data_IF_675171798499
#
_entry.id   IF_675171798499
#
_cell.length_a   1.000
_cell.length_b   1.000
_cell.length_c   1.000
_cell.angle_alpha   90.00
_cell.angle_beta   90.00
_cell.angle_gamma   90.00
#
_symmetry.space_group_name_H-M   'P 1'
#
loop_
_entity.id
_entity.type
_entity.pdbx_description
1 polymer ?
#
# COMPACT_ATOMS: atom_id res chain seq x y z
N UNK A 1 1.45 6.92 22.96
CA UNK A 1 0.67 6.07 23.34
C UNK A 1 -0.72 6.57 23.37
N UNK A 2 -1.82 5.90 23.34
CA UNK A 2 -3.37 6.49 22.92
C UNK A 2 -3.91 6.01 23.96
N UNK A 3 -3.32 4.87 24.69
CA UNK A 3 -3.88 4.96 26.06
C UNK A 3 -2.88 4.77 26.94
N UNK A 4 -2.23 5.54 27.90
CA UNK A 4 -1.07 5.07 28.68
C UNK A 4 -1.58 5.08 30.12
N UNK A 5 -2.92 4.73 30.20
CA UNK A 5 -3.30 3.91 31.23
C UNK A 5 -3.17 2.40 31.25
N UNK A 6 -3.39 1.95 30.41
CA UNK A 6 -3.56 0.50 29.71
C UNK A 6 -2.20 0.30 29.65
N UNK A 7 -1.00 0.66 28.53
CA UNK A 7 0.05 0.63 28.08
C UNK A 7 1.06 1.60 29.04
N UNK A 8 1.84 1.32 29.61
CA UNK A 8 2.83 2.20 30.76
C UNK A 8 3.59 2.10 29.58
N UNK A 9 4.86 0.94 29.06
CA UNK A 9 6.21 0.88 28.60
C UNK A 9 6.12 0.11 27.47
N UNK A 10 7.17 0.10 26.46
CA UNK A 10 7.27 -0.80 25.53
C UNK A 10 7.61 -2.42 25.72
N UNK A 11 8.07 -2.54 27.06
CA UNK A 11 7.84 -3.82 27.95
C UNK A 11 6.72 -4.82 28.18
N UNK A 12 5.89 -4.11 28.42
CA UNK A 12 4.33 -4.06 29.19
C UNK A 12 3.47 -4.60 27.82
N UNK A 13 3.98 -3.44 26.15
CA UNK A 13 2.87 -3.82 25.86
C UNK A 13 3.82 -4.83 24.58
N UNK A 14 5.23 -5.62 24.83
CA UNK A 14 5.56 -6.80 24.20
C UNK A 14 4.54 -8.08 25.04
N UNK A 15 4.82 -7.90 25.88
CA UNK A 15 4.03 -8.83 27.04
C UNK A 15 2.93 -9.03 27.33
N UNK A 16 1.76 -8.10 26.65
CA UNK A 16 0.80 -8.40 26.28
C UNK A 16 0.40 -8.65 24.97
N UNK A 17 1.14 -8.56 24.11
CA UNK A 17 1.11 -9.00 22.50
C UNK A 17 1.45 -10.22 22.66
N UNK A 18 2.17 -10.88 23.26
CA UNK A 18 2.68 -12.21 23.54
C UNK A 18 1.57 -13.09 23.34
N UNK A 19 0.03 -13.34 24.36
CA UNK A 19 -0.53 -14.36 23.88
C UNK A 19 -1.24 -14.18 22.68
N UNK A 20 -1.72 -13.15 21.50
CA UNK A 20 -2.13 -12.95 20.62
C UNK A 20 -1.71 -13.67 19.05
N UNK A 21 -1.03 -14.36 19.17
CA UNK A 21 -0.53 -14.95 18.35
C UNK A 21 -1.45 -16.27 18.34
N UNK A 22 -1.18 -17.12 19.50
CA UNK A 22 -1.56 -18.04 19.77
C UNK A 22 -3.42 -18.40 19.79
N UNK A 23 -3.92 -17.10 20.53
CA UNK A 23 -5.37 -16.78 20.57
C UNK A 23 -6.17 -16.69 18.69
N UNK A 24 -4.76 -16.19 17.80
CA UNK A 24 -5.11 -16.26 16.41
C UNK A 24 -5.06 -17.43 15.86
N UNK A 25 -4.15 -17.91 16.11
CA UNK A 25 -4.29 -19.84 15.81
C UNK A 25 -5.53 -20.64 16.11
N UNK A 26 -6.12 -20.53 17.80
CA UNK A 26 -7.08 -20.97 18.25
C UNK A 26 -8.19 -20.20 17.39
N UNK A 27 -8.26 -19.17 17.38
CA UNK A 27 -9.33 -19.17 16.20
C UNK A 27 -9.25 -19.15 14.81
N UNK A 28 -8.13 -19.40 14.15
CA UNK A 28 -7.96 -20.51 12.81
C UNK A 28 -8.60 -21.79 12.71
N UNK A 29 -8.26 -21.99 14.50
CA UNK A 29 -8.44 -23.64 14.65
C UNK A 29 -9.74 -24.37 14.96
N UNK A 30 -10.36 -23.16 15.74
CA UNK A 30 -12.06 -23.34 15.54
C UNK A 30 -13.20 -23.14 14.44
N UNK A 31 -12.62 -21.64 13.61
CA UNK A 31 -13.34 -22.01 12.34
C UNK A 31 -13.06 -22.76 11.45
N UNK A 32 -11.71 -23.80 11.47
CA UNK A 32 -11.54 -24.71 10.47
C UNK A 32 -12.29 -26.00 10.72
N UNK A 33 -12.19 -26.18 11.64
CA UNK A 33 -12.71 -27.85 12.64
C UNK A 33 -12.39 -29.20 12.00
N UNK A 34 -10.95 -28.89 11.62
CA UNK A 34 -10.26 -30.03 10.94
C UNK A 34 -10.03 -31.48 11.46
N UNK A 35 -9.66 -32.53 11.16
CA UNK A 35 -9.18 -33.68 12.09
C UNK A 35 -8.64 -33.59 13.17
N UNK A 36 -8.80 -33.42 14.28
CA UNK A 36 -8.16 -33.32 15.87
C UNK A 36 -7.88 -31.74 15.82
N UNK A 37 -9.15 -31.09 15.80
CA UNK A 37 -8.84 -30.01 15.70
C UNK A 37 -9.27 -29.43 17.53
N UNK A 38 -9.78 -30.07 18.15
CA UNK A 38 -9.74 -30.00 19.98
C UNK A 38 -8.65 -29.89 20.24
N UNK A 39 -7.76 -31.39 20.16
CA UNK A 39 -6.14 -31.14 20.22
C UNK A 39 -5.34 -30.46 19.95
N UNK A 40 -5.50 -29.70 18.69
CA UNK A 40 -4.43 -28.56 18.60
C UNK A 40 -5.35 -27.51 19.10
N UNK A 41 -6.83 -27.06 19.24
CA UNK A 41 -6.87 -26.25 20.21
C UNK A 41 -6.55 -26.21 21.96
N UNK A 42 -6.54 -27.09 22.02
CA UNK A 42 -5.85 -27.39 23.69
C UNK A 42 -4.23 -27.11 23.69
N UNK A 43 -3.12 -27.36 22.84
CA UNK A 43 -2.17 -27.27 22.23
C UNK A 43 -2.17 -25.30 22.28
N UNK A 44 -2.70 -24.70 21.48
CA UNK A 44 -2.74 -23.40 21.32
C UNK A 44 -3.30 -22.78 22.74
N UNK A 45 -4.07 -23.44 23.46
CA UNK A 45 -4.58 -22.72 24.91
C UNK A 45 -3.31 -22.73 26.02
N UNK A 46 -2.48 -23.83 25.78
CA UNK A 46 -1.58 -24.43 26.23
C UNK A 46 -0.34 -23.37 26.01
N UNK A 47 -0.23 -23.00 25.00
CA UNK A 47 1.46 -21.88 24.68
C UNK A 47 0.56 -20.46 24.94
N UNK A 48 -0.74 -20.03 25.32
CA UNK A 48 -1.52 -18.93 26.12
C UNK A 48 -1.03 -19.10 27.06
N UNK A 49 -1.35 -19.80 28.09
CA UNK A 49 -0.91 -20.43 29.71
C UNK A 49 0.58 -20.26 29.29
N UNK A 50 1.84 -20.36 28.89
CA UNK A 50 2.70 -20.66 28.62
C UNK A 50 3.79 -18.60 28.70
N UNK A 51 2.65 -18.29 28.09
CA UNK A 51 2.84 -16.95 28.16
C UNK A 51 2.70 -16.23 29.38
N UNK A 52 3.62 -14.21 30.08
CA UNK A 52 2.90 -14.64 31.37
C UNK A 52 1.80 -13.43 31.24
N UNK A 53 1.64 -12.97 30.10
CA UNK A 53 0.02 -12.26 30.50
C UNK A 53 -0.76 -13.56 29.75
N UNK A 54 -1.07 -14.14 29.88
CA UNK A 54 -1.96 -15.69 29.26
C UNK A 54 -1.88 -16.11 30.68
N UNK A 55 -0.99 -16.81 31.24
CA UNK A 55 -1.11 -16.88 32.93
C UNK A 55 -1.80 -16.16 33.74
N UNK A 56 -1.49 -14.77 33.57
CA UNK A 56 -1.77 -13.39 34.97
C UNK A 56 -2.85 -12.83 34.57
N UNK A 57 -3.89 -13.14 33.40
CA UNK A 57 -4.64 -11.87 33.23
C UNK A 57 -5.72 -12.86 32.04
N UNK A 58 -5.10 -13.56 31.08
CA UNK A 58 -6.29 -14.71 30.53
C UNK A 58 -6.99 -15.29 30.98
N UNK A 59 -6.31 -16.45 31.34
CA UNK A 59 -6.39 -17.38 32.55
C UNK A 59 -7.78 -17.02 33.42
N UNK A 60 -7.81 -15.74 33.53
CA UNK A 60 -9.12 -15.66 34.87
C UNK A 60 -10.11 -14.86 33.88
N UNK A 61 -9.98 -14.17 32.62
CA UNK A 61 -11.25 -14.42 32.02
C UNK A 61 -12.34 -14.93 32.25
N UNK A 62 -13.50 -15.01 32.76
CA UNK A 62 -14.96 -15.56 32.38
C UNK A 62 -15.17 -16.66 31.09
N UNK A 63 -14.91 -15.88 29.92
CA UNK A 63 -14.53 -16.71 28.96
C UNK A 63 -13.84 -18.08 28.92
N UNK A 64 -12.80 -18.01 29.53
CA UNK A 64 -11.48 -18.83 29.09
C UNK A 64 -11.88 -20.30 29.70
N UNK A 65 -12.85 -20.65 30.40
CA UNK A 65 -13.15 -21.83 31.66
C UNK A 65 -14.49 -22.00 30.13
N UNK A 66 -15.18 -21.47 29.97
CA UNK A 66 -16.03 -21.92 28.49
C UNK A 66 -15.42 -22.32 27.36
N UNK A 67 -14.24 -21.69 26.86
CA UNK A 67 -13.58 -22.48 25.60
C UNK A 67 -13.13 -23.60 25.74
N UNK A 68 -12.64 -23.78 27.08
CA UNK A 68 -12.03 -25.65 27.61
C UNK A 68 -13.43 -26.28 27.21
N UNK A 69 -14.57 -26.42 27.84
CA UNK A 69 -15.60 -27.15 27.93
C UNK A 69 -15.72 -26.94 26.89
N UNK A 70 -15.63 -26.30 25.56
CA UNK A 70 -16.08 -25.78 23.99
C UNK A 70 -15.23 -26.92 23.70
N UNK A 71 -13.87 -27.36 23.64
CA UNK A 71 -13.16 -27.91 22.91
C UNK A 71 -12.86 -29.84 23.75
N UNK A 72 -13.96 -29.91 24.77
CA UNK A 72 -14.17 -31.25 25.11
C UNK A 72 -15.78 -31.63 24.71
N UNK A 73 -16.45 -30.45 23.83
CA UNK A 73 -18.01 -30.99 23.05
C UNK A 73 -17.39 -32.46 21.78
N UNK A 74 -17.94 -33.20 21.97
CA UNK A 74 -18.15 -34.33 20.85
C UNK A 74 -18.96 -33.68 19.27
N UNK A 75 -19.88 -33.05 19.31
CA UNK A 75 -20.97 -32.47 18.55
C UNK A 75 -20.90 -30.87 18.54
N UNK A 76 -20.98 -29.83 17.94
CA UNK A 76 -21.14 -28.81 18.52
C UNK A 76 -21.83 -28.14 16.80
N UNK A 77 -22.41 -27.49 17.65
CA UNK A 77 -23.67 -26.32 16.65
C UNK A 77 -22.54 -25.46 16.19
N UNK A 78 -23.65 -25.05 14.96
CA UNK A 78 -23.58 -23.62 14.09
C UNK A 78 -22.85 -22.33 15.36
N UNK A 79 -24.36 -22.34 15.98
CA UNK A 79 -24.42 -21.40 16.92
C UNK A 79 -23.63 -21.43 17.80
N UNK A 80 -23.35 -22.27 18.67
CA UNK A 80 -22.22 -22.49 19.71
C UNK A 80 -20.91 -22.27 19.06
N UNK A 81 -20.48 -22.46 17.78
CA UNK A 81 -19.19 -22.17 17.25
C UNK A 81 -19.32 -20.66 16.78
N UNK A 82 -20.09 -19.76 16.57
CA UNK A 82 -20.26 -18.51 16.43
C UNK A 82 -20.14 -17.79 17.69
N UNK A 83 -20.91 -18.11 18.76
CA UNK A 83 -20.62 -17.73 20.21
C UNK A 83 -18.90 -17.42 20.54
N UNK A 84 -18.60 -19.03 20.10
CA UNK A 84 -17.11 -19.47 21.13
C UNK A 84 -16.17 -18.69 20.06
N UNK A 85 -16.21 -18.26 19.07
CA UNK A 85 -15.11 -17.55 17.93
C UNK A 85 -15.44 -15.88 18.60
N UNK A 86 -16.69 -15.47 18.74
CA UNK A 86 -16.60 -14.24 19.25
C UNK A 86 -16.21 -14.41 20.87
N UNK A 87 -15.98 -15.08 21.86
CA UNK A 87 -15.19 -15.28 22.92
C UNK A 87 -14.08 -15.87 23.02
N UNK A 88 -13.23 -16.02 21.95
CA UNK A 88 -12.19 -16.25 21.84
C UNK A 88 -11.61 -14.96 21.28
N UNK A 89 -12.33 -14.07 20.38
CA UNK A 89 -12.00 -13.03 20.02
C UNK A 89 -11.47 -12.09 21.38
N UNK A 90 -12.56 -12.20 22.22
CA UNK A 90 -12.53 -11.08 23.21
C UNK A 90 -11.28 -11.07 24.15
N UNK A 91 -10.66 -12.88 23.82
CA UNK A 91 -9.34 -12.69 24.75
C UNK A 91 -8.34 -12.07 23.95
N UNK A 92 -8.42 -11.33 22.78
CA UNK A 92 -7.09 -11.11 22.84
C UNK A 92 -6.93 -9.40 23.45
N UNK A 93 -5.53 -9.60 23.66
CA UNK A 93 -5.21 -8.20 24.34
C UNK A 93 -5.35 -7.45 24.14
N UNK A 94 -5.47 -6.81 22.86
CA UNK A 94 -5.94 -5.59 22.22
C UNK A 94 -7.56 -4.89 21.96
N UNK A 95 -8.68 -6.08 22.47
CA UNK A 95 -9.86 -6.12 22.08
C UNK A 95 -10.53 -4.86 22.25
N UNK A 96 -10.66 -4.14 23.75
CA UNK A 96 -11.17 -3.19 23.83
C UNK A 96 -10.46 -2.01 24.26
N UNK A 97 -9.36 -1.76 23.15
CA UNK A 97 -8.43 -0.74 23.12
C UNK A 97 -8.58 -0.73 21.27
N UNK A 98 -8.56 -1.57 20.54
CA UNK A 98 -9.04 -1.94 18.71
C UNK A 98 -10.18 -1.83 19.04
N UNK A 99 -10.52 -0.69 18.34
CA UNK A 99 -11.79 -0.75 17.68
C UNK A 99 -11.74 -1.11 16.26
N UNK A 100 -11.90 -1.88 15.21
CA UNK A 100 -11.87 -2.50 14.35
C UNK A 100 -13.43 -2.93 13.68
N UNK A 101 -13.71 -1.91 12.93
CA UNK A 101 -14.88 -2.02 12.46
C UNK A 101 -14.85 -3.17 11.15
N UNK A 102 -15.26 -4.33 10.77
CA UNK A 102 -15.19 -5.10 9.84
C UNK A 102 -16.53 -4.88 8.91
N UNK A 103 -15.50 -4.80 7.78
CA UNK A 103 -16.72 -4.40 6.51
C UNK A 103 -18.26 -4.97 6.26
N UNK A 104 -18.00 -6.01 7.37
CA UNK A 104 -19.75 -7.06 7.15
C UNK A 104 -20.24 -6.05 8.13
N UNK A 105 -19.63 -6.20 9.22
CA UNK A 105 -20.27 -5.09 10.24
C UNK A 105 -21.12 -3.58 9.81
N UNK A 106 -20.56 -3.28 8.60
CA UNK A 106 -21.30 -1.90 7.53
C UNK A 106 -22.70 -2.70 6.59
N UNK A 107 -23.87 -2.32 7.36
CA UNK A 107 -25.11 -2.43 6.65
C UNK A 107 -24.75 -2.10 4.94
N UNK A 108 -24.58 -0.37 4.91
CA UNK A 108 -24.07 0.07 3.61
C UNK A 108 -22.76 0.06 2.87
N UNK A 109 -22.47 -1.15 2.86
CA UNK A 109 -21.20 -1.03 2.17
C UNK A 109 -21.21 -1.09 0.70
N UNK A 110 -20.10 -0.21 0.40
CA UNK A 110 -20.21 0.12 -1.20
C UNK A 110 -19.41 -1.46 -1.76
N UNK A 111 -19.87 -1.82 -2.85
CA UNK A 111 -19.48 -3.02 -3.71
C UNK A 111 -17.93 -2.67 -4.40
N UNK A 112 -16.72 -2.99 -4.36
CA UNK A 112 -15.63 -2.28 -4.97
C UNK A 112 -15.39 -3.70 -6.11
N UNK A 113 -15.77 -2.94 -7.81
CA UNK A 113 -15.30 -3.69 -8.50
C UNK A 113 -14.58 -3.11 -9.02
N UNK A 114 -13.33 -3.69 -9.20
CA UNK A 114 -11.94 -3.68 -9.93
C UNK A 114 -12.07 -3.95 -11.62
N UNK A 115 -11.64 -2.59 -11.82
CA UNK A 115 -11.63 -3.19 -13.45
C UNK A 115 -9.97 -2.17 -14.17
N UNK A 116 -9.43 -3.06 -15.11
CA UNK A 116 -8.16 -2.83 -15.24
C UNK A 116 -8.34 -2.30 -16.84
N UNK A 117 -8.24 -1.06 -17.28
CA UNK A 117 -8.35 -0.45 -18.22
C UNK A 117 -7.08 -0.50 -19.01
N UNK A 118 -6.53 -1.38 -20.37
CA UNK A 118 -5.13 -1.43 -20.59
C UNK A 118 -5.28 -0.17 -21.67
N UNK A 119 -3.88 0.40 -21.83
CA UNK A 119 -3.38 1.55 -22.72
C UNK A 119 -2.30 1.36 -22.96
N UNK A 120 -2.21 1.09 -24.05
CA UNK A 120 -0.52 0.52 -25.09
C UNK A 120 -0.19 1.79 -24.92
N UNK A 121 0.84 2.18 -24.93
CA UNK A 121 1.77 3.66 -25.80
C UNK A 121 2.09 3.39 -27.16
N UNK A 122 1.55 4.51 -27.31
CA UNK A 122 1.81 4.63 -28.85
C UNK A 122 3.43 4.53 -29.60
N UNK A 123 3.75 4.62 -30.54
CA UNK A 123 5.10 4.23 -31.46
C UNK A 123 6.01 5.35 -30.40
N UNK A 124 5.87 6.83 -30.14
CA UNK A 124 6.70 7.24 -30.07
C UNK A 124 6.94 7.53 -28.47
N UNK A 125 5.63 6.95 -27.69
CA UNK A 125 5.60 7.01 -26.33
C UNK A 125 6.54 5.67 -26.05
N UNK A 126 6.15 4.58 -26.97
CA UNK A 126 7.17 3.26 -26.54
C UNK A 126 8.42 3.13 -26.68
N UNK A 127 9.46 4.15 -28.20
CA UNK A 127 10.29 4.14 -28.56
C UNK A 127 11.62 5.34 -26.82
N UNK A 128 10.43 6.36 -26.19
CA UNK A 128 11.12 6.86 -25.04
C UNK A 128 11.19 6.16 -24.26
N UNK A 129 10.47 4.84 -23.70
CA UNK A 129 10.26 4.16 -22.84
C UNK A 129 11.27 3.30 -22.51
N UNK A 130 11.80 2.09 -23.99
CA UNK A 130 12.52 1.67 -24.67
C UNK A 130 13.72 2.17 -24.15
N UNK A 131 14.59 3.54 -24.59
CA UNK A 131 15.58 4.13 -24.41
C UNK A 131 15.46 4.72 -22.89
N UNK A 132 14.53 4.59 -22.25
CA UNK A 132 14.79 4.47 -20.65
C UNK A 132 15.28 3.45 -20.20
N UNK A 133 14.53 2.52 -20.79
CA UNK A 133 15.24 0.71 -20.15
C UNK A 133 16.58 0.56 -20.34
N UNK A 134 16.73 0.61 -21.99
CA UNK A 134 18.24 0.73 -22.26
C UNK A 134 19.23 1.24 -21.34
N UNK A 135 18.74 2.82 -20.95
CA UNK A 135 19.59 3.79 -19.99
C UNK A 135 19.69 3.17 -18.34
N UNK A 136 18.91 2.24 -18.46
CA UNK A 136 18.69 1.92 -16.57
C UNK A 136 19.67 0.76 -16.38
N UNK A 137 19.84 -0.28 -17.51
CA UNK A 137 20.29 -1.25 -17.74
C UNK A 137 21.87 -1.16 -17.96
N UNK A 138 21.89 -0.03 -18.52
CA UNK A 138 23.56 0.55 -18.47
C UNK A 138 24.25 1.29 -17.59
N UNK A 139 23.01 2.02 -16.84
CA UNK A 139 23.63 2.53 -15.50
C UNK A 139 23.96 1.52 -14.30
N UNK A 140 23.10 0.75 -14.35
CA UNK A 140 23.24 -0.70 -13.00
C UNK A 140 24.43 -1.42 -13.81
N UNK A 141 24.58 -1.64 -14.36
CA UNK A 141 25.92 -2.51 -14.80
C UNK A 141 27.06 -1.67 -14.77
N UNK A 142 27.16 -0.34 -14.85
CA UNK A 142 28.39 0.86 -14.68
C UNK A 142 28.80 0.94 -12.96
N UNK A 143 27.72 1.04 -12.68
CA UNK A 143 27.19 1.30 -11.28
C UNK A 143 27.50 0.27 -10.29
N UNK A 144 27.85 -0.77 -10.98
CA UNK A 144 27.82 -1.94 -10.02
C UNK A 144 26.61 -2.38 -9.19
N UNK A 145 25.29 -1.58 -9.34
CA UNK A 145 23.86 -1.89 -8.69
C UNK A 145 23.60 -1.46 -7.29
N UNK A 146 24.38 0.21 -7.01
CA UNK A 146 24.25 0.71 -6.05
C UNK A 146 22.84 0.48 -5.56
N UNK A 147 22.56 0.49 -4.01
CA UNK A 147 21.18 0.55 -3.68
C UNK A 147 20.53 1.78 -4.29
N UNK A 148 20.82 3.17 -4.09
CA UNK A 148 20.13 4.46 -4.28
C UNK A 148 20.13 4.53 -5.88
N UNK A 149 20.82 3.84 -6.74
CA UNK A 149 20.66 4.23 -8.47
C UNK A 149 19.89 3.49 -8.39
N UNK A 150 19.52 2.22 -8.23
CA UNK A 150 18.45 1.15 -8.67
C UNK A 150 17.17 1.73 -8.13
N UNK A 151 17.05 2.21 -6.38
CA UNK A 151 16.20 3.17 -6.22
C UNK A 151 15.47 4.11 -7.26
N UNK A 152 16.54 5.20 -7.31
CA UNK A 152 16.35 6.36 -8.13
C UNK A 152 15.43 5.80 -9.81
N UNK A 153 16.36 4.91 -10.75
CA UNK A 153 15.99 4.33 -11.84
C UNK A 153 14.62 3.64 -11.67
N UNK A 154 14.15 3.16 -10.56
CA UNK A 154 12.83 2.45 -10.93
C UNK A 154 11.81 3.47 -10.23
N UNK A 155 12.28 4.66 -9.43
CA UNK A 155 11.70 5.95 -9.41
C UNK A 155 10.91 7.03 -10.51
N UNK A 156 12.29 6.78 -11.92
CA UNK A 156 12.24 7.56 -13.28
C UNK A 156 11.22 6.21 -13.42
N UNK A 157 11.50 5.13 -13.86
CA UNK A 157 10.25 4.15 -14.42
C UNK A 157 8.98 4.22 -14.02
N UNK A 158 9.01 4.26 -12.88
CA UNK A 158 7.74 4.33 -12.33
C UNK A 158 6.83 5.70 -12.43
N UNK A 159 7.88 7.06 -12.78
CA UNK A 159 7.05 8.29 -13.52
C UNK A 159 6.92 7.62 -14.62
N UNK A 160 7.50 7.53 -15.78
CA UNK A 160 7.41 7.40 -17.24
C UNK A 160 6.10 6.13 -17.15
N UNK A 161 5.87 5.04 -16.24
CA UNK A 161 4.91 4.50 -16.53
C UNK A 161 3.69 5.15 -16.17
N UNK A 162 3.66 5.77 -15.19
CA UNK A 162 2.82 6.65 -14.87
C UNK A 162 1.96 7.99 -15.77
N UNK A 163 3.11 8.62 -16.19
CA UNK A 163 2.92 9.36 -17.36
C UNK A 163 3.87 9.80 -18.03
N UNK A 164 4.30 9.60 -19.10
CA UNK A 164 5.62 9.71 -19.57
C UNK A 164 5.86 11.03 -19.98
N UNK A 165 4.50 12.06 -20.54
CA UNK A 165 4.55 13.21 -20.41
C UNK A 165 4.86 14.37 -19.42
N UNK A 166 5.01 13.67 -17.99
CA UNK A 166 5.68 13.94 -16.85
C UNK A 166 7.00 13.76 -16.56
N UNK A 167 7.32 13.01 -17.25
CA UNK A 167 8.95 12.73 -17.00
C UNK A 167 9.95 13.55 -17.18
N UNK A 168 10.02 14.70 -18.44
CA UNK A 168 10.96 15.92 -18.14
C UNK A 168 10.69 16.75 -17.12
N UNK A 169 9.36 17.44 -16.56
CA UNK A 169 9.92 18.23 -15.33
C UNK A 169 10.43 17.44 -14.56
N UNK A 170 9.83 15.77 -14.40
CA UNK A 170 10.22 15.49 -13.36
C UNK A 170 11.98 14.75 -13.31
N UNK A 171 12.37 14.60 -14.46
CA UNK A 171 13.90 14.69 -15.05
C UNK A 171 14.88 16.30 -14.45
N UNK A 172 14.01 17.08 -14.78
CA UNK A 172 14.78 18.63 -14.46
C UNK A 172 14.54 18.41 -12.73
N UNK A 173 13.55 18.16 -12.04
CA UNK A 173 13.69 18.45 -10.83
C UNK A 173 14.89 17.62 -10.15
N UNK A 174 15.30 16.14 -10.67
CA UNK A 174 15.74 15.58 -10.29
C UNK A 174 17.44 16.24 -10.22
N UNK A 175 17.60 16.73 -11.75
CA UNK A 175 18.93 17.14 -11.91
C UNK A 175 19.17 18.92 -11.52
N UNK A 176 18.39 19.11 -11.03
CA UNK A 176 18.41 21.15 -10.34
C UNK A 176 18.39 20.42 -8.87
N UNK A 177 17.70 19.27 -8.50
CA UNK A 177 17.99 19.52 -6.79
C UNK A 177 19.27 18.53 -6.46
N UNK A 178 20.40 17.80 -7.57
CA UNK A 178 21.57 17.59 -7.52
C UNK A 178 21.08 15.77 -6.62
N UNK A 179 19.92 15.71 -7.29
CA UNK A 179 19.54 13.77 -6.89
C UNK A 179 19.32 13.54 -5.28
N UNK A 180 19.98 14.68 -4.76
CA UNK A 180 19.98 13.77 -3.18
C UNK A 180 18.27 14.01 -2.29
N UNK A 181 17.75 14.57 -3.40
CA UNK A 181 16.10 14.76 -2.69
C UNK A 181 15.28 14.55 -3.89
N UNK A 182 14.31 13.15 -3.73
CA UNK A 182 13.95 12.78 -4.77
C UNK A 182 12.11 13.16 -3.69
N UNK A 183 11.51 13.83 -4.40
CA UNK A 183 10.16 13.73 -3.28
C UNK A 183 8.89 12.71 -4.09
N UNK A 184 9.11 11.33 -3.35
CA UNK A 184 8.36 10.59 -3.49
C UNK A 184 6.44 10.81 -2.56
N UNK A 185 5.75 10.56 -3.10
CA UNK A 185 4.22 10.81 -1.86
C UNK A 185 4.14 11.75 -0.80
N UNK A 186 5.09 13.11 -1.38
CA UNK A 186 5.29 13.94 -0.23
C UNK A 186 6.24 14.08 0.91
N UNK A 187 6.81 13.02 1.14
CA UNK A 187 8.20 12.71 1.64
C UNK A 187 9.27 12.99 0.99
N UNK A 188 10.05 13.56 1.31
CA UNK A 188 11.50 13.98 0.97
C UNK A 188 12.60 13.11 1.80
N UNK A 189 13.00 11.94 0.76
CA UNK A 189 14.11 11.19 1.27
C UNK A 189 15.42 11.81 0.85
N UNK A 190 15.99 11.88 1.57
CA UNK A 190 17.24 12.26 1.61
C UNK A 190 18.61 10.74 1.63
N UNK A 191 18.72 10.90 0.28
CA UNK A 191 19.97 9.67 -0.36
C UNK A 191 21.09 10.26 -0.02
N UNK A 192 21.97 10.07 0.94
CA UNK A 192 23.27 9.52 1.08
C UNK A 192 23.86 9.09 0.09
N UNK A 193 24.31 9.70 -1.13
CA UNK A 193 24.59 9.18 -2.69
C UNK A 193 26.05 10.45 -2.55
N UNK A 194 27.36 9.64 -2.48
CA UNK A 194 28.48 9.83 -3.12
C UNK A 194 28.08 9.53 -4.46
N UNK A 195 28.00 10.82 -5.32
CA UNK A 195 28.01 10.65 -6.41
C UNK A 195 29.52 10.91 -7.56
N UNK A 196 29.90 10.30 -8.17
CA UNK A 196 31.04 10.63 -9.16
C UNK A 196 30.69 11.57 -9.94
N UNK A 197 31.58 12.17 -10.56
CA UNK A 197 31.61 13.26 -11.64
C UNK A 197 31.00 12.10 -13.20
N UNK A 198 31.39 10.64 -13.07
CA UNK A 198 30.72 10.41 -14.36
C UNK A 198 29.81 9.95 -14.42
N UNK A 199 28.49 9.80 -13.18
CA UNK A 199 27.71 9.63 -13.15
C UNK A 199 26.84 10.80 -12.89
N UNK A 200 27.10 11.92 -12.48
CA UNK A 200 26.55 13.19 -12.83
C UNK A 200 26.39 13.60 -14.46
N UNK A 201 27.43 13.01 -14.85
CA UNK A 201 27.29 13.70 -16.36
C UNK A 201 26.55 12.65 -17.16
N UNK A 202 26.44 11.39 -16.83
CA UNK A 202 25.52 10.58 -17.37
C UNK A 202 24.04 11.15 -17.34
N UNK A 203 23.52 11.25 -15.88
CA UNK A 203 22.20 11.82 -15.66
C UNK A 203 21.99 13.26 -16.38
N UNK A 204 22.89 14.07 -16.29
CA UNK A 204 22.43 15.17 -17.43
C UNK A 204 22.61 14.82 -18.87
N UNK A 205 23.38 14.11 -19.63
CA UNK A 205 22.98 12.86 -20.88
C UNK A 205 21.61 12.49 -21.19
N UNK A 206 21.07 11.80 -20.20
CA UNK A 206 20.10 11.20 -20.24
C UNK A 206 19.13 11.86 -20.23
N UNK A 207 19.21 13.06 -19.10
CA UNK A 207 18.05 14.32 -18.91
C UNK A 207 17.74 14.88 -20.43
N UNK A 208 19.00 15.70 -21.14
CA UNK A 208 18.92 15.88 -22.19
C UNK A 208 18.09 15.30 -23.50
N UNK A 209 18.87 13.94 -23.69
CA UNK A 209 18.08 12.53 -24.64
C UNK A 209 16.68 12.81 -24.20
N UNK A 210 16.01 12.53 -22.75
CA UNK A 210 14.55 12.10 -22.58
C UNK A 210 14.01 13.85 -23.14
N UNK A 211 14.35 14.85 -22.75
CA UNK A 211 14.02 16.03 -23.52
C UNK A 211 13.96 16.06 -24.76
N UNK A 212 15.06 15.67 -25.40
CA UNK A 212 14.85 15.84 -26.95
C UNK A 212 13.46 14.74 -27.99
N UNK A 213 13.55 13.17 -27.24
CA UNK A 213 12.67 12.49 -27.11
C UNK A 213 11.56 12.84 -26.68
N UNK A 214 11.04 13.74 -25.84
CA UNK A 214 9.66 14.18 -25.13
C UNK A 214 9.17 15.24 -26.02
N UNK A 215 10.08 16.51 -26.51
CA UNK A 215 9.87 16.84 -28.26
C UNK A 215 9.19 16.39 -29.09
N UNK A 216 9.62 14.94 -29.64
CA UNK A 216 8.78 14.60 -30.26
C UNK A 216 7.30 13.85 -30.20
N UNK A 217 7.35 13.66 -28.56
CA UNK A 217 5.93 13.13 -28.55
C UNK A 217 4.89 13.90 -28.80
N UNK A 218 3.33 13.78 -29.54
CA UNK A 218 2.64 14.55 -29.98
C UNK A 218 1.63 14.33 -29.04
N UNK A 219 0.61 15.27 -28.79
CA UNK A 219 -0.42 15.52 -28.36
C UNK A 219 -1.75 13.85 -27.71
N UNK A 220 -1.25 13.14 -28.86
CA UNK A 220 -2.21 11.82 -28.53
C UNK A 220 -1.21 10.89 -27.67
N UNK A 221 -2.14 10.71 -26.51
CA UNK A 221 -2.01 10.57 -25.43
C UNK A 221 -3.03 8.94 -24.97
N UNK A 222 -2.55 7.81 -25.59
CA UNK A 222 -3.52 6.57 -25.37
C UNK A 222 -4.59 6.14 -23.89
N UNK A 223 -3.65 6.74 -23.17
CA UNK A 223 -3.68 6.76 -21.58
C UNK A 223 -4.23 7.65 -21.01
N UNK A 224 -4.43 8.69 -21.96
CA UNK A 224 -5.24 10.06 -21.06
C UNK A 224 -6.23 9.85 -21.69
N UNK A 225 -6.54 9.72 -23.19
CA UNK A 225 -7.90 9.24 -23.90
C UNK A 225 -8.87 8.19 -23.23
N UNK A 226 -8.53 7.43 -22.64
CA UNK A 226 -9.14 6.14 -22.21
C UNK A 226 -9.12 6.67 -20.79
N UNK A 227 -8.46 7.28 -20.04
CA UNK A 227 -8.63 7.80 -18.82
C UNK A 227 -10.22 8.47 -19.08
N UNK A 228 -10.29 9.95 -19.86
CA UNK A 228 -11.38 10.70 -20.35
C UNK A 228 -12.34 9.77 -20.64
N UNK A 229 -12.24 8.93 -21.41
CA UNK A 229 -13.77 8.33 -22.05
C UNK A 229 -14.54 7.94 -20.94
N UNK A 230 -13.62 6.94 -19.32
CA UNK A 230 -14.07 6.24 -18.46
C UNK A 230 -14.88 7.89 -17.51
N UNK A 231 -14.06 8.80 -17.53
CA UNK A 231 -14.65 10.08 -17.05
C UNK A 231 -16.07 10.13 -17.72
N UNK A 232 -16.19 10.46 -18.68
CA UNK A 232 -17.41 11.27 -19.62
C UNK A 232 -18.30 9.99 -19.31
N UNK A 233 -18.35 8.65 -19.05
CA UNK A 233 -18.90 7.77 -18.76
C UNK A 233 -19.49 7.79 -17.24
N UNK A 234 -18.72 7.97 -16.62
CA UNK A 234 -19.07 8.34 -14.71
C UNK A 234 -19.87 9.81 -14.76
N UNK A 235 -19.91 10.33 -15.68
CA UNK A 235 -20.63 11.54 -15.68
C UNK A 235 -22.01 11.57 -16.13
N UNK A 236 -22.55 10.40 -16.83
CA UNK A 236 -23.72 10.24 -17.29
C UNK A 236 -24.29 9.74 -15.88
N UNK A 237 -23.65 9.31 -14.95
CA UNK A 237 -24.43 8.65 -13.92
C UNK A 237 -24.71 9.76 -12.99
N UNK A 238 -25.77 9.11 -11.93
CA UNK A 238 -26.48 10.14 -10.86
C UNK A 238 -25.15 10.79 -9.64
N UNK A 239 -24.09 9.51 -9.58
CA UNK A 239 -23.20 9.96 -9.02
C UNK A 239 -21.55 9.72 -9.78
N UNK A 240 -22.01 11.09 -10.30
CA UNK A 240 -20.34 11.41 -11.41
C UNK A 240 -19.35 12.21 -10.59
N UNK A 241 -18.70 11.80 -9.56
CA UNK A 241 -17.87 12.03 -8.63
C UNK A 241 -16.56 11.13 -9.25
N UNK A 242 -15.69 11.52 -9.33
CA UNK A 242 -14.77 11.29 -9.68
C UNK A 242 -13.41 11.24 -9.00
N UNK A 243 -12.87 10.30 -8.50
CA UNK A 243 -11.15 10.70 -7.68
C UNK A 243 -9.91 10.33 -8.61
N UNK A 244 -9.30 10.42 -8.84
CA UNK A 244 -7.94 10.14 -9.19
C UNK A 244 -6.90 10.30 -8.81
N UNK A 245 -6.06 9.05 -8.12
CA UNK A 245 -4.67 8.95 -7.34
C UNK A 245 -3.55 8.89 -8.48
N UNK A 246 -2.88 9.85 -8.42
CA UNK A 246 -1.42 9.29 -8.62
C UNK A 246 -0.18 9.33 -7.25
N UNK A 247 0.76 8.40 -7.41
CA UNK A 247 2.02 8.95 -6.21
C UNK A 247 2.88 10.00 -7.58
N UNK A 248 2.72 10.50 -8.50
CA UNK A 248 3.31 11.38 -8.97
C UNK A 248 2.68 12.76 -9.11
N UNK A 249 3.03 14.04 -8.84
CA UNK A 249 2.82 15.33 -9.06
C UNK A 249 2.90 15.92 -10.39
N UNK A 250 3.68 15.49 -11.22
CA UNK A 250 4.03 15.73 -12.27
C UNK A 250 3.17 14.66 -13.17
N UNK A 251 2.08 14.07 -12.95
CA UNK A 251 0.99 12.76 -13.50
C UNK A 251 -0.11 13.82 -12.99
N UNK A 252 -0.44 14.45 -11.53
CA UNK A 252 -1.52 15.04 -11.41
C UNK A 252 -1.45 16.62 -12.23
N UNK A 253 -0.38 17.00 -12.11
CA UNK A 253 -0.36 18.47 -12.71
C UNK A 253 -0.53 18.61 -14.38
N UNK A 254 0.10 17.36 -15.26
CA UNK A 254 -0.57 17.32 -16.56
C UNK A 254 -1.48 16.37 -16.57
N UNK A 255 -2.61 15.53 -15.88
CA UNK A 255 -3.87 15.61 -15.79
C UNK A 255 -4.71 16.72 -15.70
N UNK A 256 -4.25 17.40 -14.42
CA UNK A 256 -5.22 18.68 -14.30
C UNK A 256 -5.32 19.50 -15.33
N UNK A 257 -4.19 19.69 -16.37
CA UNK A 257 -4.01 20.66 -17.55
C UNK A 257 -4.95 20.69 -18.52
N UNK A 258 -4.92 18.98 -18.69
CA UNK A 258 -5.23 18.22 -19.99
C UNK A 258 -6.80 18.25 -19.94
N UNK A 259 -7.15 18.10 -18.99
CA UNK A 259 -8.68 17.96 -18.16
C UNK A 259 -9.82 19.21 -17.87
N UNK A 260 -8.75 20.31 -17.57
CA UNK A 260 -9.24 21.35 -18.00
C UNK A 260 -9.22 22.42 -18.96
N UNK A 261 -8.35 21.94 -20.21
CA UNK A 261 -8.31 21.98 -21.58
C UNK A 261 -9.85 21.44 -22.33
N UNK A 262 -9.69 20.33 -21.64
CA UNK A 262 -11.64 19.64 -22.04
C UNK A 262 -12.66 20.51 -21.60
N UNK A 263 -12.56 21.04 -21.03
CA UNK A 263 -13.70 21.60 -20.30
C UNK A 263 -14.19 21.17 -19.13
N UNK A 264 -13.19 19.96 -18.30
CA UNK A 264 -13.42 19.47 -17.25
C UNK A 264 -13.23 20.24 -16.00
N UNK A 265 -14.05 20.13 -14.89
CA UNK A 265 -13.94 21.07 -13.09
C UNK A 265 -13.31 19.77 -12.79
N UNK A 266 -11.87 20.29 -12.28
CA UNK A 266 -11.00 19.53 -11.63
C UNK A 266 -10.22 20.62 -10.62
N UNK A 267 -9.75 19.90 -9.77
CA UNK A 267 -8.95 20.06 -8.53
C UNK A 267 -7.89 19.18 -8.18
N UNK A 268 -6.75 19.73 -7.79
CA UNK A 268 -5.54 18.85 -7.28
C UNK A 268 -5.24 19.32 -5.96
N UNK A 269 -5.32 17.69 -4.86
CA UNK A 269 -5.14 17.71 -3.68
C UNK A 269 -3.88 17.03 -3.79
N UNK A 270 -2.57 17.62 -3.17
CA UNK A 270 -1.31 16.89 -3.30
C UNK A 270 -0.74 17.45 -1.26
N UNK A 271 0.75 16.86 -1.24
CA UNK A 271 0.68 17.45 -0.23
C UNK A 271 1.88 18.72 0.37
N UNK A 272 1.40 20.01 -1.09
CA UNK A 272 1.96 21.44 -0.62
C UNK A 272 0.33 21.75 -0.08
N UNK A 273 -0.79 21.43 0.07
CA UNK A 273 -2.09 22.07 0.52
C UNK A 273 -2.28 22.09 1.58
N UNK A 274 -2.37 22.95 2.70
CA UNK A 274 -2.32 23.24 3.99
C UNK A 274 -3.10 22.25 4.81
#
# INVERSE_FOLDING_TARGET
LLRPDLIIDKDTFKTMAEPNQYINNLLRVVRNQAEGWQEEGRSEIASILGTNWGRNVIQHSPDFEKIYDFLDKEEVTREEKVDMISRIEALHSFHGIINRTRRKDIEDFCIRRNLTVKAPFNALQKDLYDALMEFEETTLTMLHGSRSVRFMMCTVMRQASSCIYGLVPFMNDIVTRKLNQIQEDGELYEYDFEMNDDFENSLFELADEIADMSAKLTKDDPKFEKMYEVILEKQKEENNRVIIFSSFRHTLRYLKKNLLERGVRVEQVDGSVP
#
